data_IF_850987702884
#
_entry.id   IF_850987702884
#
_cell.length_a   1.000
_cell.length_b   1.000
_cell.length_c   1.000
_cell.angle_alpha   90.00
_cell.angle_beta   90.00
_cell.angle_gamma   90.00
#
_symmetry.space_group_name_H-M   'P 1'
#
loop_
_entity.id
_entity.type
_entity.pdbx_description
1 polymer ?
#
# COMPACT_ATOMS: atom_id res chain seq x y z
N UNK A 1 10.70 15.10 -5.55
CA UNK A 1 10.18 14.71 -3.55
C UNK A 1 10.87 15.38 -2.61
N UNK A 2 10.52 15.71 -1.52
CA UNK A 2 11.15 16.32 -0.35
C UNK A 2 10.92 14.88 0.41
N UNK A 3 12.16 14.67 1.18
CA UNK A 3 12.36 13.64 1.98
C UNK A 3 12.01 14.47 3.82
N UNK A 4 11.33 13.82 4.55
CA UNK A 4 10.87 14.80 5.85
C UNK A 4 11.20 13.52 7.14
N UNK A 5 10.83 13.96 8.58
CA UNK A 5 11.29 13.42 9.42
C UNK A 5 9.63 12.49 9.10
N UNK A 6 9.32 11.38 9.97
CA UNK A 6 8.58 10.78 10.11
C UNK A 6 7.47 11.86 11.04
N UNK A 7 7.91 12.33 11.65
CA UNK A 7 7.19 12.85 12.73
C UNK A 7 6.52 14.69 12.39
N UNK A 8 7.18 14.43 11.30
CA UNK A 8 6.83 16.18 10.19
C UNK A 8 5.76 15.82 9.51
N UNK A 9 4.92 14.63 9.32
CA UNK A 9 3.91 14.20 7.99
C UNK A 9 2.69 14.57 9.21
N UNK A 10 2.30 15.41 8.44
CA UNK A 10 0.62 16.31 9.29
C UNK A 10 -0.61 15.74 8.72
N UNK A 11 -0.57 14.55 8.06
CA UNK A 11 -1.70 14.14 7.50
C UNK A 11 -2.40 13.45 8.18
N UNK A 12 -3.72 13.67 8.22
CA UNK A 12 -4.85 13.00 8.79
C UNK A 12 -5.21 11.24 8.05
N UNK A 13 -4.59 10.74 9.06
CA UNK A 13 -4.24 9.10 8.61
C UNK A 13 -5.58 8.49 8.35
N UNK A 14 -6.60 9.20 8.89
CA UNK A 14 -8.08 8.65 8.61
C UNK A 14 -8.74 9.15 7.37
N UNK A 15 -8.03 10.25 6.68
CA UNK A 15 -8.62 10.77 5.70
C UNK A 15 -7.72 10.59 4.38
N UNK A 16 -6.29 9.98 4.90
CA UNK A 16 -5.37 9.58 3.91
C UNK A 16 -5.65 8.17 2.97
N UNK A 17 -5.49 7.33 4.24
CA UNK A 17 -5.70 5.84 3.85
C UNK A 17 -7.37 5.88 3.88
N UNK A 18 -8.18 6.26 4.10
CA UNK A 18 -9.83 5.82 3.88
C UNK A 18 -10.68 6.18 3.10
N UNK A 19 -10.07 7.70 2.73
CA UNK A 19 -10.66 8.48 1.77
C UNK A 19 -10.03 8.65 0.51
N UNK A 20 -8.47 9.13 0.46
CA UNK A 20 -7.98 9.16 -0.28
C UNK A 20 -6.97 7.99 -1.31
N UNK A 21 -7.14 6.94 -0.34
CA UNK A 21 -6.47 5.60 -0.57
C UNK A 21 -5.01 5.22 -1.07
N UNK A 22 -4.54 4.30 -1.15
CA UNK A 22 -3.40 4.68 -1.31
C UNK A 22 -2.86 3.18 -2.46
N UNK A 23 -1.36 3.34 -3.51
CA UNK A 23 -0.87 2.43 -3.88
C UNK A 23 -0.19 1.62 -3.09
N UNK A 24 -0.16 0.04 -2.64
CA UNK A 24 1.13 -0.31 -2.32
C UNK A 24 1.90 -0.87 -3.59
N UNK A 25 3.04 -0.84 -3.38
CA UNK A 25 4.20 -0.82 -4.20
C UNK A 25 4.84 -2.04 -4.37
N UNK A 26 5.12 -3.10 -4.82
CA UNK A 26 6.34 -3.63 -4.36
C UNK A 26 7.08 -4.34 -5.61
N UNK A 27 8.11 -5.00 -5.24
CA UNK A 27 9.08 -4.99 -6.27
C UNK A 27 10.34 -4.08 -6.72
N UNK A 28 11.10 -4.10 -7.80
CA UNK A 28 11.98 -3.08 -8.65
C UNK A 28 11.62 -2.47 -9.57
N UNK A 29 11.84 -1.25 -9.72
CA UNK A 29 11.52 -0.20 -10.96
C UNK A 29 11.29 -0.83 -12.43
N UNK A 30 12.43 -2.11 -12.43
CA UNK A 30 12.30 -2.60 -13.96
C UNK A 30 11.41 -4.11 -13.60
N UNK A 31 10.24 -4.65 -12.52
CA UNK A 31 10.01 -5.55 -12.33
C UNK A 31 9.46 -5.14 -11.06
N UNK A 32 7.94 -5.09 -11.13
CA UNK A 32 7.00 -4.72 -9.95
C UNK A 32 5.45 -4.33 -10.14
N UNK A 33 4.86 -4.71 -9.47
CA UNK A 33 3.42 -4.86 -9.28
C UNK A 33 2.89 -3.60 -8.38
N UNK A 34 1.55 -2.95 -8.70
CA UNK A 34 0.75 -2.38 -7.40
C UNK A 34 -0.26 -2.53 -7.11
N UNK A 35 -1.43 -2.49 -6.14
CA UNK A 35 -2.57 -2.53 -5.89
C UNK A 35 -3.07 -1.31 -5.30
N UNK A 36 -4.43 -0.69 -5.39
CA UNK A 36 -4.87 -0.42 -4.62
C UNK A 36 -5.85 -0.68 -3.12
N UNK A 37 -4.88 0.20 -2.37
CA UNK A 37 -5.69 -0.80 -0.97
C UNK A 37 -6.20 0.93 -0.23
N UNK A 38 -7.24 0.49 0.87
CA UNK A 38 -8.01 1.82 1.41
C UNK A 38 -8.10 1.17 2.90
N UNK A 39 -7.33 0.08 3.32
CA UNK A 39 -7.04 -0.27 4.78
C UNK A 39 -6.05 -0.13 5.17
N UNK A 40 -5.82 0.07 6.39
CA UNK A 40 -4.49 0.57 6.81
C UNK A 40 -4.33 0.95 8.13
N UNK A 41 -2.91 0.97 9.34
CA UNK A 41 -2.87 2.11 9.68
C UNK A 41 -1.21 2.92 9.66
N UNK A 42 -1.36 3.76 10.07
CA UNK A 42 -0.26 4.44 10.75
C UNK A 42 0.17 4.29 12.17
N UNK A 43 1.33 3.81 12.74
CA UNK A 43 1.37 4.06 14.16
C UNK A 43 2.68 4.06 14.87
N UNK A 44 3.05 3.80 16.00
CA UNK A 44 4.22 3.16 16.46
C UNK A 44 4.24 2.16 17.45
N UNK A 45 4.88 1.12 16.97
CA UNK A 45 5.67 0.04 17.62
C UNK A 45 6.50 -1.03 17.62
N UNK A 46 7.35 -0.96 18.70
CA UNK A 46 8.74 -1.55 19.25
C UNK A 46 9.27 -0.48 18.79
N UNK A 47 9.21 0.73 19.02
CA UNK A 47 9.80 2.17 19.33
C UNK A 47 10.45 2.35 17.74
N UNK A 48 9.36 2.37 16.55
CA UNK A 48 9.72 2.44 15.56
C UNK A 48 7.64 2.52 15.30
N UNK A 49 8.83 3.87 13.65
CA UNK A 49 7.09 4.05 13.19
C UNK A 49 6.48 2.67 12.43
N UNK A 50 5.62 2.67 12.25
CA UNK A 50 4.92 1.64 11.21
C UNK A 50 3.62 1.87 10.77
N UNK A 51 3.86 1.13 9.52
CA UNK A 51 2.31 0.96 8.49
C UNK A 51 1.83 -0.40 9.12
N UNK A 52 0.63 -0.65 8.98
CA UNK A 52 0.00 -1.96 8.99
C UNK A 52 -1.26 -1.97 7.71
N UNK A 53 -0.79 -2.96 6.82
CA UNK A 53 -1.38 -3.33 6.14
C UNK A 53 -1.87 -4.94 5.63
N UNK A 54 -3.56 -4.45 5.26
CA UNK A 54 -4.04 -5.93 5.18
C UNK A 54 -4.34 -6.09 3.39
N UNK A 55 -3.33 -7.21 3.09
CA UNK A 55 -3.24 -8.01 1.70
C UNK A 55 -3.88 -9.23 1.74
N UNK A 56 -4.64 -9.27 0.05
CA UNK A 56 -5.06 -10.51 0.14
C UNK A 56 -4.43 -11.03 -0.68
N UNK A 57 -4.32 -12.15 -0.21
CA UNK A 57 -3.53 -13.34 -1.01
C UNK A 57 -3.63 -14.03 -2.69
N UNK A 58 -5.40 -13.78 -3.06
CA UNK A 58 -5.30 -13.17 -4.08
C UNK A 58 -4.46 -12.48 -5.26
N UNK A 59 -4.38 -11.43 -4.34
CA UNK A 59 -3.95 -9.88 -5.45
C UNK A 59 -2.64 -10.41 -5.53
N UNK A 60 -2.40 -10.52 -7.29
CA UNK A 60 -0.98 -10.55 -8.02
C UNK A 60 0.46 -9.99 -6.86
N UNK A 61 0.38 -8.37 -6.42
CA UNK A 61 1.15 -7.88 -5.59
C UNK A 61 1.28 -8.96 -4.44
N UNK A 62 0.67 -9.40 -3.31
CA UNK A 62 1.19 -9.88 -2.29
C UNK A 62 1.96 -11.03 -2.97
N UNK A 63 2.65 -11.25 -4.27
CA UNK A 63 3.58 -13.02 -4.40
C UNK A 63 4.65 -11.82 -4.62
N UNK A 64 4.63 -10.31 -5.17
CA UNK A 64 5.57 -9.44 -4.65
C UNK A 64 6.29 -9.33 -3.79
N UNK A 65 5.28 -8.88 -2.84
CA UNK A 65 5.35 -8.46 -0.95
C UNK A 65 5.91 -9.71 -0.70
N UNK A 66 5.42 -11.32 -0.55
CA UNK A 66 6.13 -11.90 -0.18
C UNK A 66 7.72 -12.36 -0.81
N UNK A 67 8.17 -11.95 -1.92
CA UNK A 67 9.45 -12.13 -2.50
C UNK A 67 10.30 -11.45 -1.83
N UNK A 68 10.17 -10.08 -1.29
CA UNK A 68 11.22 -9.04 -0.95
C UNK A 68 10.56 -8.80 0.51
N UNK A 69 11.27 -8.16 1.39
CA UNK A 69 10.83 -7.11 2.43
C UNK A 69 10.96 -5.71 1.95
N UNK A 70 10.99 -4.79 1.12
CA UNK A 70 10.91 -3.77 0.42
C UNK A 70 9.35 -3.30 0.06
N UNK A 71 8.74 -2.50 0.66
CA UNK A 71 6.97 -2.59 0.15
C UNK A 71 6.77 -0.87 0.17
N UNK A 72 6.59 -0.19 -0.51
CA UNK A 72 6.03 1.35 -0.61
C UNK A 72 4.65 1.62 -1.02
N UNK A 73 3.73 2.31 0.49
CA UNK A 73 2.68 3.08 0.31
C UNK A 73 2.79 4.49 -0.31
N UNK A 74 2.40 4.68 -1.69
CA UNK A 74 2.49 5.59 -2.61
C UNK A 74 0.88 6.33 -2.86
N UNK A 75 0.95 7.76 -2.26
CA UNK A 75 -0.40 8.26 -2.08
C UNK A 75 -0.11 9.58 -3.24
N UNK A 76 -1.13 9.44 -4.46
CA UNK A 76 -1.50 10.45 -5.56
C UNK A 76 -2.09 11.23 -5.42
N UNK A 77 -2.58 11.97 -4.07
CA UNK A 77 -3.91 12.75 -3.88
C UNK A 77 -5.32 12.55 -4.22
N UNK A 78 -6.29 13.45 -4.12
CA UNK A 78 -7.21 13.03 -4.80
C UNK A 78 -8.15 13.49 -6.46
N UNK A 79 -6.65 14.22 -7.08
CA UNK A 79 -7.12 14.23 -8.61
C UNK A 79 -8.01 13.21 -9.02
N UNK A 80 -8.97 13.89 -10.16
CA UNK A 80 -9.78 12.94 -10.73
C UNK A 80 -8.87 11.81 -11.40
N UNK A 81 -7.73 12.03 -11.67
CA UNK A 81 -6.58 11.21 -12.50
C UNK A 81 -5.98 10.10 -11.35
N UNK A 82 -6.00 10.56 -10.16
CA UNK A 82 -5.46 9.63 -9.39
C UNK A 82 -6.62 8.81 -8.96
N UNK A 83 -7.72 9.19 -8.68
CA UNK A 83 -8.92 8.19 -8.05
C UNK A 83 -9.33 7.44 -9.69
N UNK A 84 -8.96 7.59 -10.89
CA UNK A 84 -8.97 6.57 -11.73
C UNK A 84 -7.57 5.81 -11.64
N UNK A 85 -6.51 5.98 -11.29
CA UNK A 85 -5.25 5.26 -10.91
C UNK A 85 -5.68 4.32 -9.69
N UNK A 86 -6.19 4.58 -8.92
CA UNK A 86 -6.88 3.87 -7.52
C UNK A 86 -7.94 2.87 -8.20
N UNK A 87 -9.07 2.96 -8.63
CA UNK A 87 -10.03 2.86 -9.71
C UNK A 87 -9.93 0.96 -10.22
N UNK A 88 -8.60 1.81 -10.95
CA UNK A 88 -7.83 1.11 -12.02
C UNK A 88 -7.13 0.04 -11.56
N UNK A 89 -6.27 0.31 -10.75
CA UNK A 89 -5.21 -0.59 -10.03
C UNK A 89 -5.84 -1.85 -8.90
N UNK A 90 -6.77 -1.11 -8.36
CA UNK A 90 -8.25 -1.56 -7.31
C UNK A 90 -8.30 -3.06 -8.23
N UNK A 91 -9.23 -2.78 -9.43
CA UNK A 91 -9.82 -3.59 -10.12
C UNK A 91 -9.16 -4.47 -10.75
N UNK A 92 -8.19 -4.18 -12.06
CA UNK A 92 -7.43 -4.75 -12.85
C UNK A 92 -5.98 -5.28 -12.26
N UNK A 93 -6.01 -6.81 -13.16
CA UNK A 93 -4.66 -7.46 -12.36
C UNK A 93 -3.49 -7.07 -12.91
N UNK A 94 -1.97 -7.02 -12.73
CA UNK A 94 -1.10 -6.71 -12.64
C UNK A 94 -0.54 -7.85 -13.71
N UNK A 95 -1.21 -9.40 -13.91
CA UNK A 95 -0.66 -10.61 -14.86
C UNK A 95 -1.25 -10.09 -15.55
N UNK A 96 -2.09 -9.54 -16.47
CA UNK A 96 -2.88 -9.21 -17.65
C UNK A 96 -3.05 -7.32 -18.06
N UNK A 97 -2.41 -6.65 -17.09
CA UNK A 97 -2.25 -5.38 -17.34
C UNK A 97 -0.87 -4.75 -17.04
N UNK A 98 -0.59 -3.86 -17.97
CA UNK A 98 0.49 -2.91 -17.35
C UNK A 98 0.18 -1.69 -16.38
N UNK A 99 -0.07 -1.67 -15.60
CA UNK A 99 -0.81 -1.18 -14.37
C UNK A 99 -0.29 0.89 -14.86
N UNK A 100 1.15 1.05 -14.68
CA UNK A 100 1.96 1.69 -14.62
C UNK A 100 1.41 2.73 -15.65
N UNK A 101 1.64 2.37 -16.85
CA UNK A 101 1.46 2.50 -18.52
C UNK A 101 -0.16 2.92 -18.93
N UNK A 102 -0.72 1.72 -18.29
CA UNK A 102 -2.33 2.46 -18.56
C UNK A 102 -2.86 3.43 -17.67
N UNK A 103 -2.24 3.91 -16.81
CA UNK A 103 -2.66 4.91 -14.92
C UNK A 103 -1.89 6.06 -15.92
N UNK A 104 -0.97 5.83 -16.50
CA UNK A 104 0.11 7.41 -16.86
C UNK A 104 1.04 7.45 -15.77
N UNK A 105 1.12 6.64 -14.74
CA UNK A 105 1.88 6.82 -13.67
C UNK A 105 3.97 6.12 -14.32
N UNK A 106 4.35 7.66 -13.88
CA UNK A 106 5.93 7.58 -14.44
C UNK A 106 6.65 6.87 -13.02
N UNK A 107 7.48 5.71 -13.17
CA UNK A 107 8.18 4.53 -11.99
C UNK A 107 9.63 5.23 -11.75
N UNK A 108 9.54 5.29 -10.36
CA UNK A 108 11.46 5.73 -10.14
C UNK A 108 11.34 5.07 -9.00
N UNK A 109 12.92 4.98 -8.48
CA UNK A 109 13.63 4.20 -7.90
C UNK A 109 12.88 5.02 -6.29
N UNK A 110 13.19 4.18 -5.28
CA UNK A 110 13.28 4.57 -3.83
C UNK A 110 14.37 4.16 -3.36
N UNK A 111 15.07 4.68 -1.96
CA UNK A 111 16.17 4.30 -1.13
C UNK A 111 15.95 3.24 -1.02
N UNK A 112 15.15 2.13 -0.15
CA UNK A 112 14.89 0.86 -0.07
C UNK A 112 14.79 -0.09 -0.97
N UNK A 113 14.86 0.27 -2.62
CA UNK A 113 15.39 -0.48 -4.09
C UNK A 113 13.83 -1.04 -4.30
N UNK A 114 13.04 -0.15 -3.86
CA UNK A 114 11.30 -0.55 -4.24
C UNK A 114 10.97 0.35 -5.20
N UNK A 115 9.76 0.78 -5.78
CA UNK A 115 9.49 1.39 -6.30
C UNK A 115 8.10 2.63 -6.09
N UNK A 116 8.60 3.96 -6.62
CA UNK A 116 7.33 5.12 -6.39
C UNK A 116 7.17 5.39 -7.62
N UNK A 117 5.82 6.83 -7.97
CA UNK A 117 6.17 7.03 -9.52
C UNK A 117 6.35 8.53 -9.12
N UNK A 118 6.44 9.20 -9.96
CA UNK A 118 6.84 10.67 -9.59
C UNK A 118 5.68 11.54 -9.82
N UNK A 119 4.44 11.27 -9.94
CA UNK A 119 3.11 12.18 -9.41
C UNK A 119 2.81 11.38 -8.34
N UNK A 120 3.59 10.53 -7.22
CA UNK A 120 2.92 11.22 -5.87
C UNK A 120 3.38 12.19 -5.22
N UNK A 121 2.44 12.54 -4.50
CA UNK A 121 2.65 13.69 -3.36
C UNK A 121 3.15 12.98 -2.43
N UNK A 122 2.52 11.55 -1.33
CA UNK A 122 3.58 10.82 -0.67
C UNK A 122 4.03 9.61 -1.05
N UNK A 123 5.11 9.26 -0.37
CA UNK A 123 5.56 7.65 -0.01
C UNK A 123 6.08 7.48 1.04
N UNK A 124 5.68 6.33 1.52
CA UNK A 124 6.22 5.95 2.59
C UNK A 124 7.08 4.97 1.80
N UNK A 125 8.41 4.63 2.55
CA UNK A 125 9.55 3.71 1.82
C UNK A 125 9.36 2.55 3.38
N UNK A 126 8.66 1.34 3.63
CA UNK A 126 8.67 0.76 4.60
C UNK A 126 9.86 -1.26 4.36
N UNK A 127 9.82 -1.25 5.53
CA UNK A 127 10.77 -2.83 5.59
C UNK A 127 9.23 -3.61 6.57
N UNK A 128 9.19 -5.26 5.53
CA UNK A 128 8.10 -5.59 6.00
C UNK A 128 9.38 -6.11 8.04
N UNK A 129 8.43 -6.05 9.25
CA UNK A 129 9.06 -6.34 10.32
C UNK A 129 8.17 -7.91 10.75
N UNK A 130 6.83 -7.85 10.99
CA UNK A 130 6.03 -8.95 10.84
C UNK A 130 5.08 -9.11 10.24
N UNK A 131 4.16 -10.29 10.30
CA UNK A 131 2.97 -10.87 9.17
C UNK A 131 2.53 -11.70 10.44
N UNK A 132 1.80 -11.56 10.20
CA UNK A 132 0.42 -12.61 10.38
C UNK A 132 -0.76 -12.68 9.74
N UNK A 133 -1.85 -13.26 9.90
CA UNK A 133 -3.42 -13.38 9.19
C UNK A 133 -4.06 -13.27 10.16
N UNK A 134 -5.48 -12.34 9.28
CA UNK A 134 -6.97 -12.72 10.02
C UNK A 134 -7.43 -13.89 10.20
N UNK A 135 -7.92 -13.97 11.59
CA UNK A 135 -8.64 -15.11 11.90
C UNK A 135 -9.71 -14.92 12.07
N UNK A 136 -10.97 -16.01 11.68
CA UNK A 136 -11.96 -15.90 11.83
C UNK A 136 -12.51 -15.93 13.37
N UNK A 137 -11.98 -17.14 13.82
CA UNK A 137 -12.40 -17.37 15.15
C UNK A 137 -11.46 -15.67 16.44
N UNK A 138 -11.14 -15.54 15.96
CA UNK A 138 -10.73 -14.16 17.14
C UNK A 138 -11.66 -12.68 16.54
N UNK A 139 -12.47 -13.13 15.61
CA UNK A 139 -13.22 -11.98 15.30
C UNK A 139 -14.86 -11.83 16.09
N UNK A 140 -14.61 -11.00 17.35
CA UNK A 140 -15.29 -10.72 18.04
C UNK A 140 -17.01 -9.71 17.70
N UNK A 141 -17.12 -8.80 16.51
CA UNK A 141 -17.95 -8.28 15.86
C UNK A 141 -17.99 -9.39 14.66
N UNK A 142 -18.71 -10.26 14.42
CA UNK A 142 -19.30 -10.87 13.55
C UNK A 142 -19.76 -10.05 12.56
N UNK A 143 -20.56 -9.29 12.10
CA UNK A 143 -20.66 -8.15 11.14
C UNK A 143 -19.64 -7.79 10.28
N UNK A 144 -18.24 -8.17 10.81
CA UNK A 144 -17.00 -7.92 9.86
C UNK A 144 -16.85 -8.78 8.76
N UNK A 145 -17.38 -10.42 9.38
CA UNK A 145 -17.55 -11.83 8.16
C UNK A 145 -18.38 -11.31 6.75
N UNK A 146 -18.84 -10.37 7.20
CA UNK A 146 -19.03 -9.76 5.66
C UNK A 146 -17.93 -9.20 4.63
N UNK A 147 -17.08 -8.84 4.72
CA UNK A 147 -15.77 -8.56 3.93
C UNK A 147 -15.34 -10.00 3.40
N UNK A 148 -15.77 -11.15 3.70
CA UNK A 148 -14.96 -11.95 3.48
C UNK A 148 -16.09 -12.99 2.74
N UNK A 149 -15.56 -13.92 1.84
CA UNK A 149 -15.55 -15.48 1.27
C UNK A 149 -16.48 -14.84 -0.04
N UNK A 150 -17.17 -16.11 -0.83
CA UNK A 150 -17.58 -15.51 -1.99
C UNK A 150 -16.81 -14.45 -3.32
N UNK A 151 -17.39 -13.90 -3.94
CA UNK A 151 -16.80 -12.55 -4.58
C UNK A 151 -15.69 -11.67 -3.45
N UNK A 152 -15.94 -11.23 -2.50
CA UNK A 152 -15.42 -10.52 -1.83
C UNK A 152 -14.05 -11.01 -1.54
N UNK A 153 -13.22 -12.13 -1.96
CA UNK A 153 -12.31 -12.95 -1.70
C UNK A 153 -12.28 -13.54 -0.37
N UNK A 154 -10.94 -13.85 -0.12
CA UNK A 154 -10.16 -14.42 0.82
C UNK A 154 -9.60 -13.66 2.46
N UNK A 155 -9.56 -14.24 3.54
CA UNK A 155 -8.99 -13.74 4.70
C UNK A 155 -7.77 -12.94 4.51
N UNK A 156 -7.25 -11.61 5.09
CA UNK A 156 -6.37 -10.63 4.80
C UNK A 156 -4.87 -11.37 5.37
N UNK A 157 -3.63 -11.24 4.81
CA UNK A 157 -2.42 -11.49 5.41
C UNK A 157 -2.29 -10.08 6.07
N UNK A 158 -1.46 -9.91 7.17
CA UNK A 158 -1.48 -8.65 7.88
C UNK A 158 0.14 -7.86 8.06
N UNK A 159 0.58 -7.21 7.34
CA UNK A 159 1.74 -6.65 7.10
C UNK A 159 2.26 -5.38 8.43
N UNK A 160 3.20 -5.72 9.46
CA UNK A 160 3.66 -4.59 10.38
C UNK A 160 4.75 -3.95 9.43
N UNK A 161 4.92 -3.19 8.85
CA UNK A 161 5.91 -2.76 8.01
C UNK A 161 6.68 -1.27 8.90
N UNK A 162 8.01 -1.38 9.14
CA UNK A 162 8.99 -0.22 9.66
C UNK A 162 8.83 0.68 8.99
N UNK A 163 8.33 2.07 8.84
CA UNK A 163 8.62 3.41 8.09
C UNK A 163 10.03 3.41 8.01
N UNK A 164 10.75 3.56 7.25
CA UNK A 164 11.99 3.56 6.82
C UNK A 164 12.45 5.11 6.38
N UNK A 165 11.50 5.66 5.24
CA UNK A 165 11.95 6.84 4.95
C UNK A 165 10.10 7.62 4.65
N UNK A 166 10.34 9.04 4.78
CA UNK A 166 8.78 9.50 4.09
C UNK A 166 9.36 10.69 2.97
N UNK A 167 9.14 10.81 2.12
CA UNK A 167 9.02 11.56 1.03
C UNK A 167 8.01 12.38 0.48
N UNK A 168 7.81 13.10 0.35
CA UNK A 168 6.34 14.44 -0.33
C UNK A 168 6.57 15.42 -1.22
N UNK A 169 5.59 15.66 -2.14
CA UNK A 169 6.14 16.41 -3.13
C UNK A 169 5.78 18.07 -2.94
N UNK A 170 6.95 18.46 -3.67
CA UNK A 170 7.52 20.05 -3.20
C UNK A 170 6.31 21.04 -3.27
#
# INVERSE_FOLDING_TARGET
>A
MKKIEVSELNDNVFTTIGKEWMLVTAGTKDKFNMMTASWGCLGWLWNKPVAVMFIRPERHTHEFIESQDCVNLVFLGQSEKARQAYAFCGAKSGRDHDKARECGLTPCNTENGSVSFEEARLTLECRKIYKTRIRPEEMTDKTIEQWYGGAKGGLHDVYVMEITSVSVAE
#
